data_IF_560663160820
#
_entry.id   IF_560663160820
#
_cell.length_a   1.000
_cell.length_b   1.000
_cell.length_c   1.000
_cell.angle_alpha   90.00
_cell.angle_beta   90.00
_cell.angle_gamma   90.00
#
_symmetry.space_group_name_H-M   'P 1'
#
loop_
_entity.id
_entity.type
_entity.pdbx_description
1 polymer ?
#
# COMPACT_ATOMS: atom_id res chain seq x y z
N UNK A 1 1.74 -37.82 -23.86
CA UNK A 1 0.74 -37.03 -24.33
C UNK A 1 -0.51 -37.83 -23.37
N UNK A 2 -0.85 -39.09 -23.32
CA UNK A 2 -1.69 -39.62 -22.67
C UNK A 2 -1.38 -40.17 -21.51
N UNK A 3 -0.40 -40.47 -21.18
CA UNK A 3 -0.02 -40.58 -19.69
C UNK A 3 0.01 -39.46 -18.69
N UNK A 4 0.07 -38.60 -19.34
CA UNK A 4 -0.06 -37.23 -18.40
C UNK A 4 -1.61 -36.79 -18.01
N UNK A 5 -2.12 -36.72 -19.43
CA UNK A 5 -3.67 -36.38 -19.07
C UNK A 5 -4.46 -37.63 -18.14
N UNK A 6 -4.09 -38.66 -18.23
CA UNK A 6 -4.89 -39.33 -17.00
C UNK A 6 -4.24 -39.18 -15.90
N UNK A 7 -2.75 -38.99 -15.61
CA UNK A 7 -2.52 -38.26 -14.17
C UNK A 7 -2.96 -37.37 -13.84
N UNK A 8 -3.32 -36.08 -14.51
CA UNK A 8 -4.15 -34.89 -14.44
C UNK A 8 -5.33 -35.70 -13.95
N UNK A 9 -6.11 -36.58 -14.61
CA UNK A 9 -7.61 -36.65 -14.21
C UNK A 9 -7.30 -37.86 -13.32
N UNK A 10 -6.51 -38.07 -12.55
CA UNK A 10 -6.94 -39.05 -11.32
C UNK A 10 -6.26 -37.84 -10.29
N UNK A 11 -4.72 -37.15 -10.61
CA UNK A 11 -5.04 -35.63 -9.11
C UNK A 11 -6.20 -35.45 -9.05
N UNK A 12 -7.03 -35.01 -10.55
CA UNK A 12 -8.70 -34.33 -10.63
C UNK A 12 -9.26 -34.96 -9.55
N UNK A 13 -9.87 -35.91 -9.73
CA UNK A 13 -10.32 -36.99 -9.14
C UNK A 13 -9.99 -37.26 -7.66
N UNK A 14 -9.06 -37.14 -6.95
CA UNK A 14 -8.12 -37.16 -5.93
C UNK A 14 -8.82 -35.85 -5.26
N UNK A 15 -8.39 -35.18 -6.05
CA UNK A 15 -8.41 -33.41 -5.47
C UNK A 15 -10.06 -32.90 -5.35
N UNK A 16 -10.89 -33.48 -6.62
CA UNK A 16 -12.50 -32.80 -6.29
C UNK A 16 -13.21 -34.15 -5.98
N UNK A 17 -13.20 -35.56 -6.02
CA UNK A 17 -14.11 -36.33 -5.17
C UNK A 17 -14.03 -35.77 -3.61
N UNK A 18 -15.28 -35.18 -3.90
CA UNK A 18 -16.33 -34.97 -2.50
C UNK A 18 -15.96 -36.15 -1.55
N UNK A 19 -15.31 -36.59 -0.65
CA UNK A 19 -15.14 -37.34 0.74
C UNK A 19 -16.30 -36.44 1.38
N UNK A 20 -17.84 -35.90 1.10
CA UNK A 20 -18.30 -35.36 2.25
C UNK A 20 -17.94 -36.20 3.73
N UNK A 21 -16.58 -35.08 4.01
CA UNK A 21 -16.70 -34.83 5.59
C UNK A 21 -17.42 -34.11 6.69
N UNK A 22 -18.27 -35.34 7.14
CA UNK A 22 -19.35 -34.83 8.02
C UNK A 22 -18.49 -33.91 9.19
N UNK A 23 -18.36 -33.13 8.99
CA UNK A 23 -17.45 -32.23 9.97
C UNK A 23 -18.11 -32.18 11.56
N UNK A 24 -17.91 -32.01 12.38
CA UNK A 24 -18.03 -32.09 13.52
C UNK A 24 -19.52 -31.11 13.76
N UNK A 25 -20.68 -31.46 14.64
CA UNK A 25 -21.22 -30.31 14.27
C UNK A 25 -20.98 -29.29 15.45
N UNK A 26 -19.82 -28.95 16.33
CA UNK A 26 -18.80 -28.01 16.76
C UNK A 26 -18.63 -27.20 15.68
N UNK A 27 -18.25 -27.87 14.80
CA UNK A 27 -17.73 -27.07 13.34
C UNK A 27 -18.46 -25.80 12.81
N UNK A 28 -19.87 -26.65 12.72
CA UNK A 28 -20.75 -25.75 11.66
C UNK A 28 -21.41 -24.75 12.77
N UNK A 29 -21.34 -25.04 14.01
CA UNK A 29 -21.64 -24.02 15.28
C UNK A 29 -21.10 -23.10 15.36
N UNK A 30 -19.56 -23.07 15.26
CA UNK A 30 -18.65 -22.32 14.91
C UNK A 30 -18.66 -21.03 13.90
N UNK A 31 -18.65 -21.91 12.77
CA UNK A 31 -19.17 -21.16 11.36
C UNK A 31 -20.27 -19.98 11.65
N UNK A 32 -21.66 -20.98 11.89
CA UNK A 32 -22.17 -19.65 12.14
C UNK A 32 -22.61 -18.92 12.78
N UNK A 33 -21.50 -18.87 13.91
CA UNK A 33 -21.32 -18.01 14.60
C UNK A 33 -20.66 -16.73 14.43
N UNK A 34 -19.44 -17.04 13.74
CA UNK A 34 -19.05 -16.61 12.87
C UNK A 34 -19.40 -15.22 12.01
N UNK A 35 -20.38 -15.71 11.15
CA UNK A 35 -21.29 -15.28 10.23
C UNK A 35 -22.17 -14.60 10.68
N UNK A 36 -22.70 -14.82 11.80
CA UNK A 36 -23.97 -14.15 12.58
C UNK A 36 -23.40 -13.00 13.19
N UNK A 37 -21.88 -12.70 13.70
CA UNK A 37 -21.25 -11.57 14.05
C UNK A 37 -19.96 -11.25 13.08
N UNK A 38 -20.25 -11.43 11.95
CA UNK A 38 -19.29 -11.05 10.92
C UNK A 38 -18.34 -9.72 11.24
N UNK A 39 -19.37 -9.06 11.07
CA UNK A 39 -19.29 -7.53 11.13
C UNK A 39 -18.51 -7.13 12.16
N UNK A 40 -18.87 -7.50 13.15
CA UNK A 40 -17.65 -6.80 14.49
C UNK A 40 -16.03 -7.71 14.23
N UNK A 41 -16.51 -9.26 14.06
CA UNK A 41 -15.33 -10.18 13.94
C UNK A 41 -13.97 -9.33 12.55
N UNK A 42 -15.24 -8.52 11.66
CA UNK A 42 -14.05 -8.00 10.86
C UNK A 42 -13.70 -6.71 11.21
N UNK A 43 -14.28 -5.90 12.01
CA UNK A 43 -13.93 -4.88 12.87
C UNK A 43 -12.82 -4.94 13.48
N UNK A 44 -12.75 -5.60 14.55
CA UNK A 44 -11.56 -7.12 15.11
C UNK A 44 -10.41 -7.02 14.73
N UNK A 45 -10.63 -7.71 13.32
CA UNK A 45 -9.40 -7.91 12.73
C UNK A 45 -8.78 -6.66 11.82
N UNK A 46 -9.88 -5.91 11.19
CA UNK A 46 -8.82 -4.67 11.01
C UNK A 46 -8.49 -4.36 11.90
N UNK A 47 -8.55 -3.43 13.30
CA UNK A 47 -7.88 -3.17 14.14
C UNK A 47 -6.73 -3.92 14.35
N UNK A 48 -6.85 -5.23 14.43
CA UNK A 48 -5.21 -5.76 14.90
C UNK A 48 -4.50 -5.99 13.54
N UNK A 49 -5.28 -6.06 12.20
CA UNK A 49 -3.93 -6.39 11.72
C UNK A 49 -3.20 -4.67 11.23
N UNK A 50 -4.33 -3.34 11.27
CA UNK A 50 -3.46 -2.08 11.45
C UNK A 50 -2.54 -1.85 12.56
N UNK A 51 -3.00 -2.90 13.31
CA UNK A 51 -1.54 -2.46 15.01
C UNK A 51 -0.55 -3.92 14.36
N UNK A 52 -0.63 -4.46 13.72
CA UNK A 52 0.41 -5.51 13.36
C UNK A 52 1.33 -4.54 12.41
N UNK A 53 0.38 -3.98 11.84
CA UNK A 53 1.32 -3.44 10.60
C UNK A 53 2.05 -2.20 10.90
N UNK A 54 1.61 -1.38 12.21
CA UNK A 54 2.19 -0.73 12.87
C UNK A 54 3.49 -1.19 13.45
N UNK A 55 3.00 -1.93 14.02
CA UNK A 55 4.60 -2.74 14.61
C UNK A 55 5.35 -2.95 13.91
N UNK A 56 5.21 -3.38 12.75
CA UNK A 56 5.84 -3.79 11.82
C UNK A 56 7.12 -2.63 11.14
N UNK A 57 5.86 -1.65 11.09
CA UNK A 57 6.69 -0.60 10.54
C UNK A 57 7.35 0.48 11.70
N UNK A 58 6.93 0.59 12.59
CA UNK A 58 8.07 0.91 14.14
C UNK A 58 8.63 0.44 14.39
N UNK A 59 9.27 -1.26 13.48
CA UNK A 59 9.63 -1.58 14.59
C UNK A 59 9.50 -2.20 15.67
N UNK A 60 8.92 -2.13 16.74
CA UNK A 60 8.76 -1.42 17.96
C UNK A 60 6.84 -1.91 18.43
N UNK A 61 6.96 -2.40 19.49
CA UNK A 61 6.04 -2.56 20.10
C UNK A 61 5.24 -1.92 21.06
N UNK A 62 6.66 -0.95 21.67
CA UNK A 62 5.86 0.20 22.29
C UNK A 62 5.59 1.39 21.58
N UNK A 63 6.03 1.93 20.61
CA UNK A 63 6.16 2.92 19.45
C UNK A 63 4.94 2.67 18.98
N UNK A 64 4.20 1.50 18.45
CA UNK A 64 3.25 1.45 18.20
C UNK A 64 2.00 1.22 18.97
N UNK A 65 1.95 1.27 20.43
CA UNK A 65 1.25 1.42 21.40
C UNK A 65 1.17 3.12 21.42
N UNK A 66 2.41 3.73 21.76
CA UNK A 66 2.48 5.09 21.50
C UNK A 66 1.66 6.10 20.33
N UNK A 67 2.22 5.42 18.99
CA UNK A 67 1.20 5.87 18.31
C UNK A 67 -0.51 5.83 18.69
N UNK A 68 -0.91 4.71 19.14
CA UNK A 68 -2.62 4.12 19.15
C UNK A 68 -3.18 5.66 19.82
N UNK A 69 -2.04 5.72 20.99
CA UNK A 69 -2.78 6.47 22.34
C UNK A 69 -2.54 8.12 21.79
N UNK A 70 -1.61 8.39 21.06
CA UNK A 70 -1.53 9.90 20.44
C UNK A 70 -2.12 10.46 19.44
N UNK A 71 -2.32 9.06 18.31
CA UNK A 71 -3.33 9.34 17.37
C UNK A 71 -4.59 8.47 16.90
N UNK A 72 -5.17 8.17 18.30
CA UNK A 72 -6.63 7.13 18.47
C UNK A 72 -7.06 7.72 17.33
N UNK A 73 -7.70 8.90 16.90
CA UNK A 73 -8.22 8.98 15.66
C UNK A 73 -7.98 8.23 14.13
N UNK A 74 -6.21 8.87 13.84
CA UNK A 74 -6.08 8.46 12.70
C UNK A 74 -5.79 6.63 13.18
N UNK A 75 -5.71 6.14 13.83
CA UNK A 75 -5.31 4.54 13.98
C UNK A 75 -7.06 3.88 13.94
N UNK A 76 -7.96 4.55 14.31
CA UNK A 76 -9.28 4.48 13.94
C UNK A 76 -9.66 4.61 12.60
N UNK A 77 -9.41 5.27 12.19
CA UNK A 77 -9.32 6.13 10.49
C UNK A 77 -8.41 4.91 9.49
N UNK A 78 -7.34 3.95 9.71
CA UNK A 78 -6.78 3.33 9.22
C UNK A 78 -7.46 1.92 9.40
N UNK A 79 -8.12 1.88 10.63
CA UNK A 79 -8.70 0.59 10.49
C UNK A 79 -10.12 0.46 10.21
N UNK A 80 -10.92 1.43 10.10
CA UNK A 80 -12.26 2.03 9.25
C UNK A 80 -11.84 1.55 7.74
N UNK A 81 -10.63 1.90 6.74
CA UNK A 81 -10.07 1.42 5.84
C UNK A 81 -10.28 -0.03 5.63
N UNK A 82 -9.08 -0.63 6.42
CA UNK A 82 -9.35 -1.97 6.46
C UNK A 82 -10.60 -2.65 6.34
N UNK A 83 -10.97 -2.39 7.22
CA UNK A 83 -12.54 -2.95 7.40
C UNK A 83 -13.50 -2.69 6.25
N UNK A 84 -13.13 -1.69 5.56
CA UNK A 84 -14.24 -1.54 4.38
C UNK A 84 -13.58 -2.48 3.45
N UNK A 85 -12.51 -3.29 3.50
CA UNK A 85 -12.03 -3.72 2.60
C UNK A 85 -12.47 -5.38 2.66
N UNK A 86 -12.62 -5.82 4.61
CA UNK A 86 -13.31 -6.40 4.28
C UNK A 86 -14.99 -6.76 3.85
N UNK A 87 -15.44 -5.84 3.30
CA UNK A 87 -16.91 -5.77 2.75
C UNK A 87 -17.20 -6.66 1.58
N UNK A 88 -15.42 -6.90 0.92
CA UNK A 88 -15.36 -8.16 -0.27
C UNK A 88 -15.91 -9.14 0.10
N UNK A 89 -15.29 -9.25 1.42
CA UNK A 89 -15.97 -10.80 1.46
C UNK A 89 -17.34 -11.43 1.31
N UNK A 90 -17.97 -10.62 1.89
CA UNK A 90 -19.59 -10.88 1.40
C UNK A 90 -19.50 -10.81 -0.05
N UNK A 91 -19.49 -10.55 -1.12
CA UNK A 91 -19.44 -11.11 -2.63
C UNK A 91 -19.03 -12.36 -2.73
N UNK A 92 -18.21 -13.10 -1.90
CA UNK A 92 -17.46 -14.71 -1.65
C UNK A 92 -18.13 -15.38 -1.44
N UNK A 93 -18.77 -16.81 -1.75
CA UNK A 93 -19.51 -17.66 -1.11
C UNK A 93 -18.51 -18.52 -0.47
N UNK A 94 -16.71 -17.87 -0.59
CA UNK A 94 -15.85 -19.02 0.42
C UNK A 94 -15.24 -17.73 1.32
N UNK A 95 -16.23 -17.41 2.27
CA UNK A 95 -15.81 -16.37 2.84
C UNK A 95 -14.65 -16.27 3.90
N UNK A 96 -13.89 -17.65 4.10
CA UNK A 96 -12.91 -17.33 4.92
C UNK A 96 -11.83 -17.85 3.96
N UNK A 97 -11.83 -17.72 2.53
CA UNK A 97 -10.49 -17.73 1.77
C UNK A 97 -10.51 -15.84 1.66
N UNK A 98 -11.43 -15.38 1.09
CA UNK A 98 -11.60 -13.72 0.92
C UNK A 98 -10.74 -13.19 2.49
N UNK A 99 -11.47 -13.72 3.56
CA UNK A 99 -11.02 -12.90 4.51
C UNK A 99 -9.07 -12.92 4.80
N UNK A 100 -8.90 -14.42 4.76
CA UNK A 100 -7.55 -14.89 4.13
C UNK A 100 -6.42 -14.16 3.46
N UNK A 101 -7.54 -13.44 2.25
CA UNK A 101 -6.48 -12.52 0.85
C UNK A 101 -6.75 -10.94 1.43
N UNK A 102 -7.52 -11.01 2.28
CA UNK A 102 -7.65 -9.30 2.32
C UNK A 102 -6.68 -8.76 3.84
N UNK A 103 -6.46 -10.30 4.65
CA UNK A 103 -5.67 -10.12 5.79
C UNK A 103 -4.33 -9.71 5.12
N UNK A 104 -4.10 -11.11 4.07
CA UNK A 104 -2.30 -11.34 3.27
C UNK A 104 -2.18 -10.11 3.07
N UNK A 105 -2.97 -9.40 1.95
CA UNK A 105 -2.79 -8.32 1.63
C UNK A 105 -2.40 -6.98 2.33
N UNK A 106 -3.12 -7.07 3.02
CA UNK A 106 -2.51 -5.85 4.44
C UNK A 106 -1.43 -5.85 5.27
N UNK A 107 -0.89 -7.02 5.35
CA UNK A 107 0.00 -7.69 6.34
C UNK A 107 1.17 -8.04 5.23
N UNK A 108 0.70 -8.18 4.24
CA UNK A 108 2.32 -8.38 3.16
C UNK A 108 2.76 -6.76 2.60
N UNK A 109 1.66 -6.09 2.75
CA UNK A 109 2.52 -4.59 2.52
C UNK A 109 3.23 -3.82 3.57
N UNK A 110 2.40 -4.16 5.01
CA UNK A 110 3.17 -4.04 6.10
C UNK A 110 4.52 -4.48 5.99
N UNK A 111 4.97 -5.56 5.95
CA UNK A 111 6.28 -6.73 5.76
C UNK A 111 7.02 -5.65 4.81
N UNK A 112 6.91 -5.24 3.59
CA UNK A 112 6.90 -4.66 2.81
C UNK A 112 7.62 -3.85 3.00
N UNK A 113 6.58 -2.43 3.48
CA UNK A 113 7.45 -1.11 4.35
C UNK A 113 8.31 -1.50 5.33
N UNK A 114 7.83 -2.59 6.62
CA UNK A 114 9.09 -2.84 7.33
C UNK A 114 9.95 -2.96 6.33
N UNK A 115 10.55 -3.51 5.69
CA UNK A 115 11.75 -3.89 4.80
C UNK A 115 12.39 -2.88 3.92
N UNK A 116 11.54 -1.96 3.59
CA UNK A 116 11.87 -0.58 3.12
C UNK A 116 12.22 0.54 3.99
N UNK A 117 11.27 0.24 4.70
CA UNK A 117 12.20 1.39 6.44
C UNK A 117 13.51 0.63 6.87
N UNK A 118 13.90 -0.64 6.58
CA UNK A 118 14.83 -1.11 6.71
C UNK A 118 16.44 -0.54 6.00
N UNK A 119 15.96 -0.25 4.94
CA UNK A 119 17.36 0.39 3.75
C UNK A 119 17.20 1.86 3.49
N UNK A 120 15.86 3.05 4.05
CA UNK A 120 15.69 4.07 3.75
C UNK A 120 14.89 4.71 4.68
N UNK A 121 15.05 5.90 4.65
CA UNK A 121 14.18 6.48 5.84
C UNK A 121 12.34 6.89 5.32
N UNK A 122 12.34 7.60 3.87
CA UNK A 122 11.28 7.49 3.33
C UNK A 122 10.36 5.74 3.23
N UNK A 123 8.83 5.74 3.86
CA UNK A 123 8.28 4.49 3.73
C UNK A 123 7.88 3.71 2.21
N UNK A 124 7.53 2.92 1.82
CA UNK A 124 6.46 2.16 1.12
C UNK A 124 5.42 2.64 0.53
N UNK A 125 5.90 3.64 -0.76
CA UNK A 125 4.16 3.76 -1.11
C UNK A 125 3.92 3.63 -2.79
N UNK A 126 3.27 4.13 -3.65
CA UNK A 126 2.62 3.33 -4.80
C UNK A 126 3.36 3.95 -5.89
N UNK A 127 4.69 4.75 -5.29
CA UNK A 127 5.12 4.84 -6.16
C UNK A 127 6.32 4.24 -6.56
N UNK A 128 6.73 3.67 -6.00
CA UNK A 128 7.77 2.50 -5.47
C UNK A 128 7.21 1.23 -6.61
N UNK A 129 5.65 0.87 -6.18
CA UNK A 129 5.22 0.04 -7.33
C UNK A 129 5.22 0.52 -8.85
N UNK A 130 5.70 1.70 -9.53
CA UNK A 130 5.71 2.09 -10.28
C UNK A 130 7.13 1.74 -10.79
N UNK A 131 8.32 1.83 -10.17
CA UNK A 131 9.57 1.04 -10.24
C UNK A 131 10.01 -0.27 -10.55
N UNK A 132 8.94 -0.87 -9.93
CA UNK A 132 9.46 -2.01 -10.11
C UNK A 132 10.03 -2.48 -11.64
N UNK A 133 9.37 -2.21 -12.67
CA UNK A 133 10.32 -2.76 -14.03
C UNK A 133 11.51 -2.41 -14.11
N UNK A 134 12.03 -0.91 -13.19
CA UNK A 134 13.16 -0.44 -13.37
C UNK A 134 13.99 -1.29 -12.38
N UNK A 135 13.27 -2.08 -11.26
CA UNK A 135 14.09 -2.22 -10.20
C UNK A 135 14.52 -3.71 -10.81
N UNK A 136 13.83 -4.61 -12.03
CA UNK A 136 13.16 -5.93 -12.30
C UNK A 136 15.08 -5.41 -13.44
N UNK A 137 14.57 -4.47 -14.37
CA UNK A 137 15.84 -4.41 -15.39
C UNK A 137 17.41 -4.19 -14.63
N UNK A 138 17.28 -3.65 -13.42
CA UNK A 138 18.75 -2.96 -13.18
C UNK A 138 19.69 -5.04 -12.69
N UNK A 139 20.63 -4.66 -13.56
CA UNK A 139 21.12 -6.33 -13.58
C UNK A 139 22.18 -6.14 -11.94
N UNK A 140 22.09 -5.27 -10.91
CA UNK A 140 22.43 -5.72 -10.08
C UNK A 140 21.75 -6.16 -8.52
N UNK A 141 21.96 -7.37 -8.35
CA UNK A 141 20.94 -8.11 -7.46
C UNK A 141 20.88 -7.74 -6.07
N UNK A 142 21.87 -6.90 -5.75
CA UNK A 142 23.35 -7.15 -4.19
C UNK A 142 22.22 -6.37 -2.88
N UNK A 143 21.70 -6.34 -3.81
CA UNK A 143 19.77 -5.45 -2.27
C UNK A 143 19.42 -7.10 -1.41
N UNK A 144 19.33 -7.91 -2.06
CA UNK A 144 19.02 -9.12 -1.37
C UNK A 144 19.95 -10.14 -1.32
N UNK A 145 20.28 -10.56 0.28
CA UNK A 145 21.46 -11.82 -0.14
C UNK A 145 20.51 -12.71 -0.25
N UNK A 146 21.14 -13.91 -1.16
CA UNK A 146 20.54 -15.16 -1.62
C UNK A 146 19.41 -16.04 -0.44
N UNK A 147 20.05 -16.07 0.72
CA UNK A 147 19.23 -16.24 1.60
C UNK A 147 17.75 -15.42 2.32
N UNK A 148 17.81 -13.65 1.85
CA UNK A 148 16.78 -13.50 2.44
C UNK A 148 15.60 -13.60 1.17
N UNK A 149 16.23 -14.07 -0.01
CA UNK A 149 15.12 -13.99 -1.49
C UNK A 149 14.60 -15.54 -1.93
N UNK A 150 15.58 -16.40 -0.83
CA UNK A 150 14.79 -17.49 -0.94
C UNK A 150 13.36 -17.54 0.17
N UNK A 151 14.15 -17.12 1.78
CA UNK A 151 13.17 -16.72 2.77
C UNK A 151 11.36 -16.38 1.72
N UNK A 152 11.65 -15.01 1.36
CA UNK A 152 10.76 -14.63 0.74
C UNK A 152 9.91 -15.35 -0.35
N UNK A 153 10.51 -16.35 -1.08
CA UNK A 153 10.12 -16.59 -2.61
C UNK A 153 8.96 -18.09 -2.06
N UNK A 154 10.13 -18.71 -0.80
CA UNK A 154 9.71 -20.11 0.11
C UNK A 154 8.11 -19.42 0.90
N UNK A 155 7.91 -18.05 1.36
CA UNK A 155 7.14 -17.28 2.16
C UNK A 155 5.93 -17.41 1.94
N UNK A 156 6.16 -16.80 0.50
CA UNK A 156 4.94 -16.63 -0.55
C UNK A 156 4.54 -17.89 -1.47
N UNK A 157 5.40 -18.77 -1.60
CA UNK A 157 4.93 -20.33 -2.61
C UNK A 157 4.08 -20.77 -1.19
N UNK A 158 4.38 -20.82 -0.25
CA UNK A 158 3.78 -21.74 0.99
C UNK A 158 2.42 -20.60 1.05
N UNK A 159 1.98 -19.77 1.39
CA UNK A 159 0.97 -18.50 0.93
C UNK A 159 0.05 -18.93 0.11
N UNK A 160 0.61 -18.97 -0.92
CA UNK A 160 -0.26 -19.28 -2.37
C UNK A 160 -0.57 -20.45 -2.19
N UNK A 161 -0.66 -21.93 -1.68
CA UNK A 161 -0.34 -23.30 -1.16
C UNK A 161 -1.47 -23.43 -0.62
N UNK A 162 -1.26 -22.16 0.75
CA UNK A 162 -1.83 -22.33 1.56
C UNK A 162 -3.59 -21.55 1.16
N UNK A 163 -3.64 -20.85 0.46
CA UNK A 163 -4.94 -20.25 -0.48
C UNK A 163 -5.62 -20.98 -1.15
N UNK A 164 -4.72 -21.43 -1.80
CA UNK A 164 -5.15 -22.85 -3.13
C UNK A 164 -5.66 -24.06 -1.77
N UNK A 165 -5.03 -24.80 -0.92
CA UNK A 165 -6.10 -25.61 -0.34
C UNK A 165 -7.24 -25.05 0.18
N UNK A 166 -7.35 -23.90 1.00
CA UNK A 166 -8.35 -22.89 1.42
C UNK A 166 -9.29 -22.92 0.43
N UNK A 167 -9.00 -22.48 -0.86
CA UNK A 167 -10.27 -22.68 -1.94
C UNK A 167 -10.46 -24.00 -2.25
N UNK A 168 -9.60 -24.81 -2.13
CA UNK A 168 -10.49 -25.98 -3.05
C UNK A 168 -11.08 -26.92 -1.34
N UNK A 169 -10.73 -27.01 -0.19
CA UNK A 169 -11.38 -27.26 0.63
C UNK A 169 -11.90 -26.43 2.35
N UNK A 170 -11.98 -25.18 1.84
CA UNK A 170 -12.24 -24.21 2.92
C UNK A 170 -13.73 -24.03 2.88
N UNK A 171 -14.86 -24.04 3.99
CA UNK A 171 -15.99 -23.88 3.97
C UNK A 171 -16.53 -22.66 3.18
N UNK A 172 -17.66 -23.28 2.46
CA UNK A 172 -18.84 -22.47 1.43
C UNK A 172 -19.75 -22.07 2.55
N UNK A 173 -20.23 -21.51 2.07
CA UNK A 173 -21.26 -20.15 2.92
C UNK A 173 -22.65 -20.72 2.05
N UNK A 174 -23.52 -21.78 2.75
CA UNK A 174 -24.40 -22.43 2.29
C UNK A 174 -26.04 -21.08 2.01
N UNK A 175 -25.86 -20.30 3.07
CA UNK A 175 -26.72 -19.54 3.59
C UNK A 175 -27.47 -18.46 2.23
N UNK A 176 -28.53 -17.81 2.74
CA UNK A 176 -29.12 -16.47 1.69
C UNK A 176 -27.87 -15.44 1.76
N UNK A 177 -27.24 -14.91 0.46
CA UNK A 177 -26.24 -14.17 0.39
C UNK A 177 -27.14 -12.61 0.87
N UNK A 178 -27.11 -12.28 2.09
CA UNK A 178 -27.84 -11.32 2.45
C UNK A 178 -27.22 -10.17 2.60
N UNK A 179 -25.68 -10.31 2.78
CA UNK A 179 -24.84 -8.94 2.46
C UNK A 179 -25.14 -8.38 0.99
N UNK A 180 -24.36 -9.21 -0.02
CA UNK A 180 -23.89 -9.35 -1.16
C UNK A 180 -24.31 -7.96 -1.72
N UNK A 181 -25.65 -7.28 -1.83
CA UNK A 181 -26.11 -6.20 -1.95
C UNK A 181 -25.85 -4.93 -1.43
N UNK A 182 -26.15 -5.25 0.04
CA UNK A 182 -25.54 -4.22 0.61
C UNK A 182 -24.23 -3.99 0.53
N UNK A 183 -23.32 -4.91 0.47
CA UNK A 183 -21.89 -4.60 0.52
C UNK A 183 -21.44 -4.40 -0.91
N UNK A 184 -21.89 -4.42 -1.99
CA UNK A 184 -21.78 -3.82 -3.33
C UNK A 184 -22.58 -2.55 -3.33
N UNK A 185 -23.27 -1.95 -3.14
CA UNK A 185 -23.99 -0.62 -2.35
C UNK A 185 -22.85 0.17 -1.58
N UNK A 186 -22.68 -0.70 -0.22
CA UNK A 186 -21.51 0.12 0.79
C UNK A 186 -20.30 0.25 -0.02
N UNK A 187 -19.56 -0.33 -0.78
CA UNK A 187 -18.09 -0.30 -1.52
C UNK A 187 -18.65 0.44 -2.34
N UNK A 188 -19.96 0.90 -3.59
CA UNK A 188 -20.05 1.73 -4.09
C UNK A 188 -19.96 3.41 -3.54
N UNK A 189 -21.21 3.29 -2.56
CA UNK A 189 -20.82 4.56 -1.49
C UNK A 189 -19.62 4.58 -1.01
N UNK A 190 -18.84 4.23 -0.71
CA UNK A 190 -17.15 4.37 -0.41
C UNK A 190 -16.54 4.33 -1.34
N UNK A 191 -16.45 4.39 -2.50
CA UNK A 191 -16.04 4.33 -3.93
C UNK A 191 -15.98 6.25 -4.05
N UNK A 192 -17.50 6.54 -3.72
CA UNK A 192 -17.92 8.27 -3.77
C UNK A 192 -17.71 8.67 -2.85
N UNK A 193 -17.86 8.34 -1.25
CA UNK A 193 -17.42 8.51 0.00
C UNK A 193 -16.00 8.68 0.80
N UNK A 194 -15.25 7.77 -0.31
CA UNK A 194 -13.67 8.05 0.97
C UNK A 194 -13.07 9.40 0.36
N UNK A 195 -13.42 10.11 -1.27
CA UNK A 195 -13.02 11.41 -1.33
C UNK A 195 -13.22 12.65 -0.34
N UNK A 196 -14.77 12.62 0.15
CA UNK A 196 -15.73 13.38 1.09
C UNK A 196 -15.37 13.08 2.37
N UNK A 197 -15.01 11.40 3.00
CA UNK A 197 -14.38 11.38 3.75
C UNK A 197 -13.55 11.74 4.47
N UNK A 198 -12.45 11.93 3.04
CA UNK A 198 -10.91 11.81 3.92
C UNK A 198 -10.73 13.37 3.17
N UNK A 199 -11.95 14.43 2.46
CA UNK A 199 -11.74 15.92 2.46
C UNK A 199 -12.35 16.16 4.17
N UNK A 200 -13.37 15.48 4.78
CA UNK A 200 -13.57 15.97 5.91
C UNK A 200 -12.41 15.97 7.26
N UNK A 201 -11.89 14.26 7.24
CA UNK A 201 -10.69 14.14 7.93
C UNK A 201 -9.67 15.11 7.76
N UNK A 202 -9.31 15.76 6.95
CA UNK A 202 -8.38 16.67 6.34
C UNK A 202 -8.79 18.03 6.98
N UNK A 203 -9.85 18.33 7.06
CA UNK A 203 -10.55 19.61 7.29
C UNK A 203 -10.79 19.83 8.96
N UNK A 204 -10.49 18.60 9.47
CA UNK A 204 -10.77 17.92 10.94
C UNK A 204 -8.92 18.02 11.50
N UNK A 205 -8.36 17.98 10.65
CA UNK A 205 -7.11 17.92 11.38
C UNK A 205 -6.37 16.28 11.78
N UNK A 206 -7.70 15.54 11.57
CA UNK A 206 -7.58 13.74 11.82
C UNK A 206 -6.40 13.20 11.01
N UNK A 207 -5.97 13.65 9.53
CA UNK A 207 -5.23 13.58 8.29
C UNK A 207 -4.62 14.61 7.63
N UNK A 208 -3.60 14.66 7.06
CA UNK A 208 -3.25 15.55 6.50
C UNK A 208 -3.38 15.32 4.92
N UNK A 209 -3.45 16.80 4.24
CA UNK A 209 -3.64 16.67 2.76
C UNK A 209 -2.63 16.48 2.24
N UNK A 210 -1.65 16.88 2.65
CA UNK A 210 0.32 17.06 2.24
C UNK A 210 0.85 16.82 3.31
N UNK A 211 2.19 16.28 3.09
CA UNK A 211 2.97 15.83 3.69
C UNK A 211 3.99 16.86 3.49
N UNK A 212 4.89 17.71 4.41
CA UNK A 212 6.25 18.36 4.17
C UNK A 212 7.30 17.69 3.98
N UNK A 213 6.87 16.65 5.07
CA UNK A 213 7.71 15.24 5.29
C UNK A 213 7.25 13.70 5.41
N UNK A 214 7.09 13.63 4.35
CA UNK A 214 6.62 12.06 4.18
C UNK A 214 6.80 10.80 5.56
N UNK A 215 7.78 10.94 5.83
CA UNK A 215 8.08 9.91 6.70
C UNK A 215 7.45 10.59 7.83
N UNK A 216 7.45 11.54 8.32
CA UNK A 216 6.82 12.38 9.45
C UNK A 216 5.11 11.96 9.13
N UNK A 217 5.05 12.47 8.15
CA UNK A 217 3.41 11.83 7.43
C UNK A 217 2.83 10.13 7.81
N UNK A 218 3.87 9.54 7.78
CA UNK A 218 3.82 7.82 7.73
C UNK A 218 3.41 8.12 9.41
N UNK A 219 4.41 8.64 10.28
CA UNK A 219 4.18 8.25 11.52
C UNK A 219 3.36 8.62 12.52
N UNK A 220 2.48 10.17 11.78
CA UNK A 220 1.72 10.97 12.91
C UNK A 220 0.23 10.39 12.35
N UNK A 221 0.42 9.49 10.86
CA UNK A 221 -1.34 8.85 10.36
C UNK A 221 -1.39 7.54 10.02
N UNK A 222 -0.24 7.08 9.92
CA UNK A 222 -0.43 5.50 9.87
C UNK A 222 0.19 5.50 8.78
N UNK A 223 0.44 3.60 8.30
CA UNK A 223 1.06 3.14 6.89
C UNK A 223 -0.45 2.93 6.27
N UNK A 224 -1.31 2.28 6.64
CA UNK A 224 -2.78 2.23 5.78
C UNK A 224 -2.84 3.59 4.73
N UNK A 225 -3.57 4.35 6.03
CA UNK A 225 -3.65 6.04 5.01
C UNK A 225 -2.83 6.26 4.54
N UNK A 226 -1.85 6.55 4.97
CA UNK A 226 -0.63 7.19 4.07
C UNK A 226 -0.54 6.60 2.85
N UNK A 227 -0.27 5.08 2.66
CA UNK A 227 -0.20 4.16 1.34
C UNK A 227 -1.44 4.31 0.37
N UNK A 228 -2.74 4.57 1.17
CA UNK A 228 -3.54 4.33 0.35
C UNK A 228 -3.83 6.07 -0.33
N UNK A 229 -3.39 6.99 0.46
CA UNK A 229 -3.37 8.59 0.12
C UNK A 229 -2.42 8.39 -1.32
N UNK A 230 -1.37 7.84 -1.51
CA UNK A 230 -0.19 7.66 -2.51
C UNK A 230 -0.98 7.11 -3.70
N UNK A 231 -2.18 6.45 -3.42
CA UNK A 231 -2.49 5.54 -4.89
C UNK A 231 -3.48 6.42 -5.19
N UNK A 232 -4.31 7.18 -4.31
CA UNK A 232 -5.48 8.33 -4.96
C UNK A 232 -4.46 9.36 -5.20
N UNK A 233 -3.88 9.91 -4.63
CA UNK A 233 -2.85 11.61 -5.01
C UNK A 233 -2.30 11.18 -6.05
N UNK A 234 -2.43 11.54 -7.41
CA UNK A 234 -1.32 10.76 -8.58
C UNK A 234 -0.70 12.39 -8.74
N UNK A 235 -0.36 13.14 -7.96
CA UNK A 235 0.13 14.42 -7.90
C UNK A 235 0.13 15.65 -8.51
N UNK A 236 0.36 16.45 -8.78
CA UNK A 236 0.26 17.93 -8.99
C UNK A 236 -1.29 17.98 -9.68
N UNK A 237 -2.43 18.40 -8.96
CA UNK A 237 -3.53 19.05 -9.85
C UNK A 237 -3.50 19.92 -10.95
N UNK A 238 -4.42 19.26 -12.05
CA UNK A 238 -4.06 20.58 -13.12
C UNK A 238 -4.98 21.68 -12.54
N UNK A 239 -4.05 22.77 -12.67
CA UNK A 239 -4.51 24.12 -12.37
C UNK A 239 -6.03 24.48 -13.22
N UNK A 240 -7.32 24.93 -12.69
CA UNK A 240 -8.43 25.33 -12.64
C UNK A 240 -8.06 26.42 -14.28
N UNK A 241 -7.46 27.06 -14.49
CA UNK A 241 -6.84 27.58 -15.30
C UNK A 241 -6.33 27.01 -16.67
N UNK A 242 -5.74 26.19 -16.28
CA UNK A 242 -5.26 25.10 -17.58
C UNK A 242 -5.76 24.75 -18.74
N UNK A 243 -5.89 25.59 -19.50
CA UNK A 243 -6.60 25.88 -21.14
C UNK A 243 -5.52 26.14 -21.91
N UNK A 244 -5.63 25.87 -23.65
CA UNK A 244 -4.60 25.72 -24.20
C UNK A 244 -4.35 27.69 -24.69
N UNK A 245 -5.23 28.71 -24.39
CA UNK A 245 -5.34 29.66 -24.41
C UNK A 245 -4.29 30.47 -23.29
N UNK A 246 -4.25 29.94 -22.02
CA UNK A 246 -3.11 30.81 -20.72
C UNK A 246 -2.16 29.99 -21.16
N UNK A 247 -1.71 28.66 -21.95
CA UNK A 247 -0.67 28.45 -22.37
C UNK A 247 0.21 28.77 -23.03
N UNK A 248 -1.08 29.26 -24.20
CA UNK A 248 -0.55 30.34 -25.48
C UNK A 248 0.10 31.75 -24.83
N UNK A 249 -0.74 32.02 -23.76
CA UNK A 249 -0.25 33.25 -23.51
C UNK A 249 1.16 33.44 -22.82
N UNK A 250 1.67 32.16 -21.89
CA UNK A 250 2.39 32.06 -20.69
C UNK A 250 3.60 32.13 -22.22
N UNK A 251 3.68 31.45 -23.16
CA UNK A 251 4.51 31.16 -23.95
C UNK A 251 4.97 32.36 -24.38
N UNK A 252 4.06 32.89 -24.79
CA UNK A 252 3.80 34.52 -25.60
C UNK A 252 4.79 35.29 -24.93
N UNK A 253 4.53 35.16 -23.24
CA UNK A 253 5.80 36.28 -22.39
C UNK A 253 6.97 35.79 -22.25
N UNK A 254 7.11 34.68 -22.07
CA UNK A 254 8.60 34.06 -22.35
C UNK A 254 9.23 34.33 -22.93
N UNK A 255 8.80 34.26 -24.64
CA UNK A 255 8.99 34.44 -25.45
C UNK A 255 9.39 35.57 -25.89
N UNK A 256 8.48 37.11 -25.30
CA UNK A 256 8.42 38.22 -25.41
C UNK A 256 9.87 38.72 -24.16
N UNK A 257 9.92 38.38 -23.15
CA UNK A 257 10.96 37.91 -21.83
C UNK A 257 12.43 37.42 -22.59
N UNK A 258 12.79 36.77 -23.45
CA UNK A 258 13.49 36.46 -24.26
C UNK A 258 14.32 37.63 -25.12
N UNK A 259 13.74 37.83 -25.49
CA UNK A 259 14.15 39.15 -26.10
C UNK A 259 14.68 40.31 -26.18
N UNK A 260 14.51 41.22 -24.59
CA UNK A 260 15.57 41.48 -24.22
C UNK A 260 16.75 41.44 -23.30
N UNK A 261 17.29 40.14 -24.00
CA UNK A 261 18.54 40.14 -23.61
C UNK A 261 19.73 39.46 -24.97
N UNK A 262 19.05 39.62 -25.55
CA UNK A 262 19.88 39.98 -27.07
C UNK A 262 21.62 41.23 -26.75
N UNK A 263 22.14 40.41 -25.50
CA UNK A 263 23.51 40.93 -25.83
C UNK A 263 24.66 40.90 -26.78
N UNK A 264 24.71 41.19 -27.87
CA UNK A 264 26.10 41.67 -28.88
C UNK A 264 25.90 40.29 -29.24
N UNK A 265 25.45 39.54 -30.21
CA UNK A 265 26.15 38.68 -31.10
C UNK A 265 26.77 37.59 -30.76
N UNK A 266 26.96 37.40 -29.15
CA UNK A 266 27.22 36.65 -28.26
C UNK A 266 26.24 35.01 -28.32
N UNK A 267 26.15 33.85 -28.68
CA UNK A 267 26.06 32.75 -28.39
C UNK A 267 25.58 32.80 -26.91
N UNK A 268 24.33 33.22 -25.83
CA UNK A 268 24.05 32.98 -24.57
C UNK A 268 25.18 32.11 -23.75
N UNK A 269 25.42 32.09 -22.85
CA UNK A 269 26.48 31.28 -22.09
C UNK A 269 25.54 29.85 -21.91
N UNK A 270 25.98 28.56 -21.62
CA UNK A 270 25.50 27.47 -21.64
C UNK A 270 25.24 27.13 -20.35
N UNK A 271 23.99 26.80 -20.06
CA UNK A 271 23.59 26.98 -18.42
C UNK A 271 23.58 25.37 -18.55
N UNK A 272 24.36 24.33 -17.56
CA UNK A 272 24.20 23.27 -17.00
C UNK A 272 23.55 22.48 -15.36
N UNK A 273 22.75 22.63 -15.88
CA UNK A 273 21.89 22.21 -14.30
C UNK A 273 22.33 20.70 -13.94
N UNK A 274 22.99 20.66 -12.77
CA UNK A 274 23.23 19.51 -11.92
C UNK A 274 22.29 19.21 -10.82
N UNK A 275 21.48 18.57 -10.76
CA UNK A 275 20.93 18.10 -9.71
C UNK A 275 21.82 16.85 -8.98
N UNK A 276 21.82 17.40 -7.76
CA UNK A 276 22.76 16.77 -6.57
C UNK A 276 21.86 16.37 -5.66
N UNK A 277 21.67 14.53 -6.24
CA UNK A 277 20.10 14.54 -5.04
C UNK A 277 20.78 13.70 -4.14
N UNK A 278 21.89 13.57 -3.38
CA UNK A 278 22.47 12.94 -2.14
C UNK A 278 23.94 14.30 -1.51
N UNK A 279 23.64 15.22 -2.04
CA UNK A 279 24.45 15.93 -1.76
C UNK A 279 24.21 16.91 -0.49
N UNK A 280 24.84 17.00 0.58
CA UNK A 280 25.07 17.20 1.55
C UNK A 280 26.40 18.24 2.27
N UNK A 281 26.30 19.21 2.76
CA UNK A 281 27.40 20.11 3.50
C UNK A 281 28.39 19.48 4.04
N UNK A 282 29.37 19.00 3.88
CA UNK A 282 30.53 18.26 4.77
C UNK A 282 30.81 19.09 6.12
N UNK A 283 30.09 20.42 6.36
CA UNK A 283 30.74 21.39 7.64
C UNK A 283 29.57 21.11 8.59
N UNK A 284 27.79 20.12 7.59
CA UNK A 284 26.73 19.88 8.66
C UNK A 284 27.14 18.77 9.02
N UNK A 285 28.64 18.11 9.41
CA UNK A 285 28.78 16.68 9.87
C UNK A 285 29.44 17.18 10.72
N UNK A 286 28.66 16.93 12.49
CA UNK A 286 29.50 17.27 13.56
C UNK A 286 30.76 16.48 14.03
N UNK A 287 30.97 15.62 13.25
CA UNK A 287 32.11 14.46 13.40
C UNK A 287 33.26 15.25 12.26
N UNK A 288 33.24 15.54 11.50
CA UNK A 288 34.17 15.50 10.10
C UNK A 288 34.74 17.04 10.63
N UNK A 289 35.85 17.01 10.56
CA UNK A 289 36.62 18.78 10.63
C UNK A 289 37.08 18.98 8.93
N UNK A 290 36.83 20.03 8.31
CA UNK A 290 37.65 20.41 7.26
C UNK A 290 38.81 21.58 7.59
N UNK A 291 39.61 21.51 7.06
CA UNK A 291 40.46 22.59 6.93
C UNK A 291 40.27 23.71 5.70
N UNK A 292 39.56 23.39 4.68
CA UNK A 292 38.74 24.30 3.86
C UNK A 292 37.29 24.39 3.78
N UNK A 293 36.73 25.47 3.08
CA UNK A 293 35.59 25.49 2.89
C UNK A 293 35.57 24.48 1.33
N UNK A 294 34.38 23.09 2.15
CA UNK A 294 34.57 22.34 0.66
C UNK A 294 33.45 23.00 -0.43
N UNK A 295 32.48 24.14 -0.04
CA UNK A 295 31.47 24.14 -1.29
C UNK A 295 31.76 26.26 -1.57
N UNK A 296 33.01 26.49 -1.67
CA UNK A 296 33.08 27.47 -1.78
C UNK A 296 32.18 28.20 -2.68
N UNK A 297 31.04 29.76 -2.61
CA UNK A 297 30.67 30.41 -2.94
C UNK A 297 31.12 31.63 -3.90
#
# INVERSE_FOLDING_TARGET
MKKIFDVLNVIKQKLFVKKDKIHSEKYYRRIDFLNKYSLLFHAIIAMAIVFIVEIISRRSFISACKFVDAHTLAFMYNSFLVFVSFSLVYLFRRRAFARVIITGFWTILGIINGCVLSNRVTPFGYTDLKCIPELLAMNNTSYFTAQQATIVVVGLGAFALFLVALFIKGPKYTGKIRYAGVSVAFLALLFVAIPVTTNVAQNTNVVASYYSNIAQGYDDYGFVYSFSSTVVDRGMKKPEDYNKQNVEDVEQKVNSQKQTTTVDGKTGPNIICVLLESFCDPDEINFLQVNEDPIPT
#
